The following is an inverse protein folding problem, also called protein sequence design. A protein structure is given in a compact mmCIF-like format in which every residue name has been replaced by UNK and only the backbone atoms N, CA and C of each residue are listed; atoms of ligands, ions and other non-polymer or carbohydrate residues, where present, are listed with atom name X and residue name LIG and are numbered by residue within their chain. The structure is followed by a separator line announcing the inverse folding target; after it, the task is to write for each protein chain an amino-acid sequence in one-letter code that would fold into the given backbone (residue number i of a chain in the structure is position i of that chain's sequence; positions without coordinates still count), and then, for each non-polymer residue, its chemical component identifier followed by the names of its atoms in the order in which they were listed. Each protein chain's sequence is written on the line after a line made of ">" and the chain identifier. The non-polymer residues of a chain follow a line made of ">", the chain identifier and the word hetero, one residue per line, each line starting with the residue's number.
data_IF_399150073792
#
_entry.id   IF_399150073792
#
_cell.length_a   1.000
_cell.length_b   1.000
_cell.length_c   1.000
_cell.angle_alpha   90.00
_cell.angle_beta   90.00
_cell.angle_gamma   90.00
#
_symmetry.space_group_name_H-M   'P 1'
#
loop_
_entity.id
_entity.type
_entity.pdbx_description
1 polymer ?
#
# COMPACT_ATOMS: atom_id res chain seq x y z
N UNK A 1 -3.54 -12.99 -3.98
CA UNK A 1 -2.79 -12.20 -4.06
C UNK A 1 -1.43 -11.51 -4.09
N UNK A 2 -0.89 -10.67 -4.56
CA UNK A 2 0.40 -11.02 -5.10
C UNK A 2 1.29 -9.34 -4.72
N UNK A 3 2.41 -9.64 -3.78
CA UNK A 3 3.53 -8.48 -3.71
C UNK A 3 4.74 -8.03 -4.62
N UNK A 4 5.02 -7.10 -5.09
CA UNK A 4 6.39 -7.00 -5.79
C UNK A 4 7.03 -5.53 -4.85
N UNK A 5 8.45 -6.07 -4.43
CA UNK A 5 9.50 -5.11 -3.96
C UNK A 5 10.62 -4.69 -4.67
N UNK A 6 10.39 -3.01 -5.21
CA UNK A 6 10.76 -2.99 -6.26
C UNK A 6 12.62 -2.30 -5.78
N UNK A 7 12.60 -2.23 -4.37
CA UNK A 7 13.83 -1.66 -3.55
C UNK A 7 14.80 -2.11 -3.96
N UNK A 8 15.20 -3.66 -4.00
CA UNK A 8 16.70 -3.78 -4.57
C UNK A 8 16.57 -3.78 -5.84
N UNK A 9 15.81 -4.03 -7.03
CA UNK A 9 15.95 -3.55 -8.20
C UNK A 9 16.26 -1.78 -8.30
N UNK A 10 15.76 -0.96 -7.71
CA UNK A 10 16.15 0.06 -7.54
C UNK A 10 17.06 0.37 -6.91
N UNK A 11 17.80 -0.03 -5.79
CA UNK A 11 19.21 -0.06 -5.28
C UNK A 11 20.36 -0.70 -6.19
N UNK A 12 19.63 -1.57 -7.25
CA UNK A 12 20.95 -2.41 -7.84
C UNK A 12 21.20 -1.17 -8.95
N UNK A 13 20.31 -0.46 -9.57
CA UNK A 13 19.76 0.19 -10.92
C UNK A 13 21.01 1.45 -10.89
N UNK A 14 21.61 1.74 -12.17
CA UNK A 14 22.18 3.02 -12.31
C UNK A 14 21.05 4.24 -12.42
N UNK A 15 20.24 3.94 -13.21
CA UNK A 15 19.26 4.50 -13.32
C UNK A 15 17.92 4.24 -13.28
N UNK A 16 16.66 4.76 -13.28
CA UNK A 16 15.22 4.31 -13.23
C UNK A 16 14.65 3.72 -14.42
N UNK A 17 15.17 4.04 -15.83
CA UNK A 17 14.86 3.83 -16.39
C UNK A 17 15.53 2.17 -17.17
N UNK A 18 16.66 1.76 -16.54
CA UNK A 18 17.23 0.54 -16.31
C UNK A 18 16.75 -0.14 -15.26
N UNK A 19 16.38 -0.02 -14.42
CA UNK A 19 15.69 -0.35 -13.19
C UNK A 19 14.33 -0.94 -13.83
N UNK A 20 13.37 -0.20 -14.54
CA UNK A 20 12.21 -0.92 -15.20
C UNK A 20 12.16 -1.52 -16.38
N UNK A 21 13.41 -0.89 -17.10
CA UNK A 21 13.67 -1.93 -17.99
C UNK A 21 13.88 -3.52 -17.80
N UNK A 22 14.56 -3.83 -16.88
CA UNK A 22 14.75 -5.23 -15.97
C UNK A 22 13.66 -5.86 -15.66
N UNK A 23 13.16 -4.92 -15.31
CA UNK A 23 11.45 -5.47 -14.88
C UNK A 23 10.52 -5.98 -16.05
N UNK A 24 10.68 -5.71 -17.39
CA UNK A 24 10.48 -5.85 -18.16
C UNK A 24 9.74 -7.66 -18.06
N UNK A 25 8.96 -7.89 -18.91
CA UNK A 25 8.39 -9.44 -19.12
C UNK A 25 7.50 -9.70 -17.83
N UNK A 26 8.71 -9.58 -16.76
CA UNK A 26 7.80 -9.64 -15.59
C UNK A 26 6.17 -9.46 -15.23
N UNK A 27 5.70 -8.14 -15.59
CA UNK A 27 4.04 -7.50 -15.48
C UNK A 27 3.25 -8.52 -16.51
N UNK A 28 3.49 -8.56 -17.62
CA UNK A 28 2.97 -9.30 -18.28
C UNK A 28 2.89 -11.18 -17.91
N UNK A 29 3.75 -11.96 -17.29
CA UNK A 29 3.54 -12.67 -16.55
C UNK A 29 2.63 -12.83 -15.45
N UNK A 30 2.92 -11.89 -14.52
CA UNK A 30 1.86 -11.60 -13.62
C UNK A 30 1.12 -11.50 -14.10
N UNK A 31 0.71 -10.71 -14.70
CA UNK A 31 -1.08 -10.33 -15.34
C UNK A 31 -1.68 -11.50 -15.96
N UNK A 32 -0.82 -12.73 -16.97
CA UNK A 32 -1.62 -13.57 -17.19
C UNK A 32 -1.49 -14.84 -16.16
N UNK A 33 -0.80 -14.82 -14.78
CA UNK A 33 -1.23 -15.40 -14.15
C UNK A 33 -2.10 -15.57 -13.08
N UNK A 34 -2.72 -14.04 -12.76
CA UNK A 34 -3.73 -13.61 -11.91
C UNK A 34 -4.76 -13.79 -11.99
N UNK A 35 -6.12 -14.08 -11.39
CA UNK A 35 -7.05 -13.94 -11.67
C UNK A 35 -7.33 -13.02 -11.68
N UNK A 36 -8.79 -12.35 -12.23
CA UNK A 36 -9.60 -11.39 -12.03
C UNK A 36 -9.83 -10.75 -11.01
N UNK A 37 -10.18 -11.61 -9.80
CA UNK A 37 -10.47 -11.16 -8.46
C UNK A 37 -8.95 -11.01 -7.69
N UNK A 38 -8.01 -11.30 -7.98
CA UNK A 38 -6.74 -10.88 -7.24
C UNK A 38 -6.23 -9.41 -7.58
N UNK A 39 -5.44 -9.09 -6.66
CA UNK A 39 -4.75 -7.81 -6.60
C UNK A 39 -2.92 -7.96 -6.13
N UNK A 40 -2.96 -6.65 -7.05
CA UNK A 40 -1.04 -6.44 -7.05
C UNK A 40 -0.85 -5.57 -6.38
N UNK A 41 0.20 -5.44 -5.32
CA UNK A 41 0.54 -4.68 -4.42
C UNK A 41 1.98 -4.22 -4.55
N UNK A 42 3.02 -3.04 -5.21
CA UNK A 42 3.73 -2.54 -5.32
C UNK A 42 4.71 -2.09 -4.24
N UNK A 43 5.48 -2.19 -3.86
CA UNK A 43 6.25 -0.88 -2.87
C UNK A 43 7.43 -0.74 -3.89
N UNK A 44 7.12 0.41 -4.17
CA UNK A 44 8.08 1.74 -4.53
C UNK A 44 8.68 2.35 -3.65
N UNK A 45 9.99 2.14 -3.11
CA UNK A 45 10.38 3.00 -2.61
C UNK A 45 11.02 4.45 -3.04
N UNK A 46 10.60 5.77 -1.99
CA UNK A 46 11.23 6.90 -3.07
C UNK A 46 12.74 6.96 -3.03
N UNK A 47 13.90 6.78 -4.03
CA UNK A 47 15.31 6.87 -3.75
C UNK A 47 15.87 8.20 -4.84
N UNK A 48 17.44 8.36 -3.96
CA UNK A 48 18.07 9.68 -4.71
C UNK A 48 19.24 8.92 -5.15
N UNK A 49 19.66 9.56 -6.23
CA UNK A 49 21.13 9.42 -6.44
C UNK A 49 21.40 10.53 -7.57
N UNK A 50 22.60 11.19 -6.61
CA UNK A 50 23.66 12.36 -7.12
C UNK A 50 22.59 13.21 -6.44
N UNK A 51 21.67 13.15 -5.54
CA UNK A 51 20.54 14.17 -4.91
C UNK A 51 19.84 14.79 -5.84
N UNK A 52 19.36 13.45 -7.45
CA UNK A 52 18.10 14.01 -7.90
C UNK A 52 16.91 12.54 -7.03
N UNK A 53 16.19 13.10 -7.15
CA UNK A 53 15.18 12.08 -6.97
C UNK A 53 14.45 11.73 -7.85
N UNK A 54 14.09 10.25 -7.06
CA UNK A 54 13.76 9.19 -8.52
C UNK A 54 12.09 9.08 -7.94
N UNK A 55 11.21 9.49 -8.69
CA UNK A 55 9.81 9.09 -8.16
C UNK A 55 9.02 7.63 -8.73
N UNK A 56 9.82 7.11 -8.06
CA UNK A 56 9.83 5.55 -8.57
C UNK A 56 8.27 4.52 -8.77
N UNK A 57 7.21 5.55 -7.79
CA UNK A 57 5.81 4.85 -8.28
C UNK A 57 5.25 5.51 -9.27
N UNK A 58 5.53 6.67 -9.45
CA UNK A 58 5.28 7.31 -10.31
C UNK A 58 5.56 6.93 -11.74
N UNK A 59 6.52 6.81 -12.20
CA UNK A 59 7.23 5.80 -13.23
C UNK A 59 6.91 4.30 -13.03
N UNK A 60 6.79 3.26 -12.39
CA UNK A 60 6.58 2.38 -12.42
C UNK A 60 4.90 2.29 -12.36
N UNK A 61 4.13 3.07 -11.64
CA UNK A 61 2.43 2.72 -12.53
C UNK A 61 2.31 2.69 -13.95
N UNK A 62 2.74 4.06 -14.58
CA UNK A 62 2.79 4.01 -15.38
C UNK A 62 3.28 3.18 -16.36
N UNK A 63 4.40 2.67 -16.11
CA UNK A 63 5.53 1.01 -16.77
C UNK A 63 4.55 0.62 -17.26
N UNK A 64 3.80 0.04 -15.85
CA UNK A 64 3.43 -1.28 -15.53
C UNK A 64 1.83 -1.43 -16.47
N UNK A 65 1.07 -0.09 -16.53
CA UNK A 65 -0.01 -0.01 -16.73
C UNK A 65 -0.04 -0.16 -18.23
N UNK A 66 1.37 0.16 -19.14
CA UNK A 66 1.49 0.51 -20.50
C UNK A 66 1.98 -0.83 -21.57
N UNK A 67 2.70 -1.52 -20.13
CA UNK A 67 3.07 -2.84 -20.91
C UNK A 67 1.99 -4.24 -20.17
N UNK A 68 1.48 -4.24 -19.26
CA UNK A 68 1.07 -5.25 -19.21
C UNK A 68 -0.91 -4.91 -19.08
N UNK A 69 -1.24 -3.77 -18.62
CA UNK A 69 -2.78 -3.14 -19.01
C UNK A 69 -3.23 -3.15 -17.92
N UNK A 70 -2.40 -3.32 -16.74
CA UNK A 70 -2.87 -3.03 -15.10
C UNK A 70 -3.76 -2.08 -14.81
N UNK A 71 -4.75 -1.90 -14.30
CA UNK A 71 -5.64 -1.17 -13.37
C UNK A 71 -5.17 -0.56 -12.36
N UNK A 72 -4.39 1.16 -12.27
CA UNK A 72 -3.65 1.26 -11.15
C UNK A 72 -5.43 1.67 -10.38
N UNK A 73 -5.89 1.82 -9.22
CA UNK A 73 -6.35 2.00 -8.32
C UNK A 73 -6.29 2.20 -6.98
N UNK A 74 -5.13 2.60 -6.66
CA UNK A 74 -4.43 3.71 -5.64
C UNK A 74 -3.17 3.81 -5.84
N UNK A 75 -2.26 4.79 -4.89
CA UNK A 75 -1.23 5.14 -4.78
C UNK A 75 -1.83 5.33 -2.84
N UNK A 76 -0.98 4.37 -1.97
CA UNK A 76 -0.74 4.31 -0.54
C UNK A 76 0.14 5.28 -0.31
N UNK A 77 0.81 6.29 0.10
CA UNK A 77 1.50 6.82 0.56
C UNK A 77 1.86 6.15 2.16
N UNK A 78 3.12 5.76 2.34
CA UNK A 78 3.38 5.35 4.37
C UNK A 78 4.81 6.26 4.49
N UNK A 79 4.11 7.35 4.90
CA UNK A 79 4.93 7.80 5.90
C UNK A 79 5.75 6.83 6.67
N UNK A 80 7.71 7.63 6.44
CA UNK A 80 8.12 6.95 7.37
C UNK A 80 9.17 7.81 8.32
N UNK A 81 9.40 7.33 9.63
CA UNK A 81 10.04 8.46 10.13
C UNK A 81 11.64 8.32 10.06
N UNK A 82 12.52 8.89 9.21
CA UNK A 82 13.76 8.55 8.70
C UNK A 82 14.82 9.78 9.38
N UNK A 83 15.88 9.73 10.07
CA UNK A 83 16.45 10.73 10.30
C UNK A 83 17.22 11.79 9.12
N UNK A 84 16.73 12.76 8.23
CA UNK A 84 16.28 13.44 7.33
C UNK A 84 17.72 14.22 7.13
N UNK A 85 18.49 14.54 7.83
CA UNK A 85 19.44 15.35 8.05
C UNK A 85 19.01 17.36 7.83
N UNK A 86 20.03 17.92 6.47
CA UNK A 86 19.62 19.05 6.60
C UNK A 86 18.65 19.65 5.20
N UNK A 87 18.84 18.32 4.18
CA UNK A 87 18.21 18.09 2.94
C UNK A 87 17.04 18.03 2.97
N UNK A 88 16.14 18.25 2.16
CA UNK A 88 14.74 18.46 1.70
C UNK A 88 14.68 16.80 1.18
N UNK A 89 14.57 15.39 1.74
CA UNK A 89 14.34 14.49 1.30
C UNK A 89 13.20 13.80 1.53
N UNK A 90 12.60 12.73 0.99
CA UNK A 90 11.48 12.25 0.48
C UNK A 90 11.30 11.39 2.16
N UNK A 91 10.07 11.90 2.99
CA UNK A 91 10.19 11.17 4.36
C UNK A 91 8.83 9.91 4.07
N UNK A 92 8.61 9.67 2.46
CA UNK A 92 7.37 8.02 2.77
C UNK A 92 8.27 7.47 1.36
N UNK A 93 7.31 6.43 1.89
CA UNK A 93 7.36 5.29 0.31
C UNK A 93 6.19 5.17 0.29
N UNK A 94 5.51 5.11 -1.17
CA UNK A 94 4.52 4.64 -1.89
C UNK A 94 4.41 3.06 -2.21
N UNK A 95 3.44 3.10 -1.83
CA UNK A 95 2.53 1.01 -2.51
C UNK A 95 1.50 1.51 -3.43
N UNK A 96 1.72 0.89 -4.71
CA UNK A 96 0.82 1.12 -5.88
C UNK A 96 -0.13 -0.13 -5.52
N UNK A 97 -1.12 -0.17 -5.44
CA UNK A 97 -2.62 -0.95 -5.62
C UNK A 97 -2.85 -1.20 -6.74
N UNK A 98 -2.44 -2.11 -7.52
CA UNK A 98 -3.63 -2.40 -8.74
C UNK A 98 -4.06 -3.30 -9.15
N UNK A 99 -5.13 -3.87 -10.29
CA UNK A 99 -5.95 -5.14 -10.47
C UNK A 99 -5.76 -5.56 -11.93
N UNK A 100 -6.13 -6.63 -12.12
CA UNK A 100 -6.10 -6.93 -13.78
C UNK A 100 -7.91 -6.69 -13.88
N UNK A 101 -8.80 -6.66 -13.51
CA UNK A 101 -10.40 -6.21 -13.86
C UNK A 101 -10.50 -4.88 -12.55
N UNK A 102 -10.98 -4.04 -13.11
CA UNK A 102 -11.69 -2.68 -12.61
C UNK A 102 -12.48 -3.22 -11.65
N UNK A 103 -13.23 -4.05 -11.67
CA UNK A 103 -15.04 -4.26 -11.14
C UNK A 103 -14.62 -5.74 -10.27
N UNK A 104 -13.95 -6.77 -10.65
CA UNK A 104 -14.22 -7.62 -10.00
C UNK A 104 -12.97 -8.53 -8.74
N UNK A 105 -12.57 -7.35 -8.57
CA UNK A 105 -11.24 -7.56 -7.47
C UNK A 105 -11.55 -7.57 -5.95
N UNK A 106 -11.05 -8.63 -5.36
CA UNK A 106 -11.23 -8.71 -3.65
C UNK A 106 -10.60 -7.90 -3.50
N UNK A 107 -11.51 -6.76 -2.18
CA UNK A 107 -10.61 -5.88 -1.37
C UNK A 107 -11.80 -6.03 0.18
N UNK A 108 -11.08 -6.17 1.07
CA UNK A 108 -11.83 -6.67 1.61
C UNK A 108 -11.20 -5.34 3.17
N UNK A 109 -11.46 -4.10 2.72
CA UNK A 109 -11.38 -2.87 3.45
C UNK A 109 -11.66 -2.82 5.22
N UNK A 110 -13.01 -4.22 5.72
CA UNK A 110 -13.47 -3.59 6.56
C UNK A 110 -12.16 -4.23 7.70
N UNK A 111 -10.94 -5.32 7.04
CA UNK A 111 -10.31 -5.90 7.99
C UNK A 111 -8.82 -4.70 8.05
N UNK A 112 -8.70 -3.20 8.09
CA UNK A 112 -7.83 -2.64 8.42
C UNK A 112 -8.63 -1.02 9.10
N UNK A 113 -10.38 -1.36 9.33
CA UNK A 113 -11.00 -0.10 9.95
C UNK A 113 -9.80 0.91 11.26
N UNK A 114 -10.33 1.72 11.15
CA UNK A 114 -9.27 2.43 12.34
C UNK A 114 -10.35 3.37 13.17
N UNK A 115 -10.51 3.38 14.36
CA UNK A 115 -11.24 4.33 15.32
C UNK A 115 -11.42 4.59 15.16
N UNK A 116 -12.73 5.93 15.15
CA UNK A 116 -13.63 7.44 14.99
C UNK A 116 -12.49 8.07 15.49
N UNK A 117 -12.08 9.09 15.27
CA UNK A 117 -11.51 10.35 16.13
C UNK A 117 -12.00 11.24 17.21
N UNK A 118 -13.73 10.60 17.46
CA UNK A 118 -14.42 11.15 18.39
C UNK A 118 -15.01 10.10 19.04
N UNK A 119 -14.76 8.74 18.83
CA UNK A 119 -14.94 7.93 19.28
C UNK A 119 -14.74 8.05 21.42
N UNK A 120 -15.69 7.91 21.86
CA UNK A 120 -15.73 8.47 23.29
C UNK A 120 -15.67 9.89 23.74
N UNK A 121 -15.93 11.39 23.03
CA UNK A 121 -15.90 12.06 23.51
C UNK A 121 -17.72 12.45 23.29
N UNK A 122 -17.95 12.53 24.53
CA UNK A 122 -19.62 12.72 24.83
C UNK A 122 -19.79 14.33 24.15
N UNK A 123 -20.61 14.75 23.37
CA UNK A 123 -20.54 16.03 23.09
C UNK A 123 -21.71 16.64 23.80
N UNK A 124 -21.01 17.84 24.90
CA UNK A 124 -21.31 18.41 25.70
C UNK A 124 -23.18 18.65 25.77
N UNK A 125 -24.19 18.74 26.07
CA UNK A 125 -25.45 18.95 26.21
C UNK A 125 -25.57 20.77 25.95
N UNK A 126 -24.63 21.45 25.51
CA UNK A 126 -24.13 22.94 25.52
C UNK A 126 -24.62 23.65 24.07
N UNK A 127 -24.30 22.60 22.90
CA UNK A 127 -24.30 23.36 21.91
C UNK A 127 -25.58 23.51 21.36
N UNK A 128 -26.31 24.91 21.11
CA UNK A 128 -27.44 24.98 20.45
C UNK A 128 -27.29 24.62 18.96
N UNK A 129 -28.35 23.54 18.61
CA UNK A 129 -28.20 23.09 17.26
C UNK A 129 -28.30 24.28 16.20
N UNK A 130 -27.25 24.24 15.06
CA UNK A 130 -27.56 24.94 14.40
C UNK A 130 -28.22 25.05 13.03
N UNK A 131 -29.15 25.28 12.05
CA UNK A 131 -30.14 25.11 11.03
C UNK A 131 -29.14 24.70 10.20
N UNK A 132 -28.44 23.55 10.23
CA UNK A 132 -27.69 22.93 9.08
C UNK A 132 -28.12 21.33 8.89
N UNK A 133 -29.05 21.14 7.57
CA UNK A 133 -29.44 19.46 7.36
C UNK A 133 -27.91 18.58 7.92
N UNK A 134 -26.94 19.11 8.04
CA UNK A 134 -25.72 17.88 8.41
C UNK A 134 -25.72 17.77 10.23
N UNK A 135 -26.34 18.50 10.95
CA UNK A 135 -26.75 18.21 12.63
C UNK A 135 -27.75 17.20 12.87
N UNK A 136 -28.05 16.79 11.98
CA UNK A 136 -29.28 16.04 12.78
C UNK A 136 -28.78 14.83 13.18
N UNK A 137 -28.83 15.33 14.89
CA UNK A 137 -27.87 14.57 15.94
C UNK A 137 -29.04 12.78 15.81
N UNK A 138 -29.97 12.65 15.73
CA UNK A 138 -30.50 11.16 15.76
C UNK A 138 -30.09 10.37 15.20
N UNK A 139 -29.21 10.65 13.96
CA UNK A 139 -28.49 9.88 12.86
C UNK A 139 -26.79 9.75 12.58
N UNK A 140 -26.33 9.63 14.00
CA UNK A 140 -24.68 9.50 13.57
C UNK A 140 -24.61 7.70 12.59
N UNK A 141 -24.63 8.07 11.29
CA UNK A 141 -24.11 7.06 10.70
C UNK A 141 -22.90 6.95 10.52
N UNK A 142 -22.34 6.90 11.77
CA UNK A 142 -20.79 5.73 11.85
C UNK A 142 -20.90 4.39 11.50
N UNK A 143 -19.64 3.94 10.78
CA UNK A 143 -19.54 2.67 11.06
C UNK A 143 -19.08 1.89 12.39
N UNK A 144 -20.10 1.61 12.89
CA UNK A 144 -19.57 0.77 13.99
C UNK A 144 -18.41 -0.19 14.30
N UNK A 145 -18.06 -0.41 13.23
CA UNK A 145 -16.39 -0.83 13.38
C UNK A 145 -15.12 -0.01 12.88
N UNK A 146 -15.38 0.79 12.87
CA UNK A 146 -14.80 2.22 12.76
C UNK A 146 -14.80 2.54 10.94
N UNK A 147 -13.81 4.07 10.88
CA UNK A 147 -13.52 4.35 10.22
C UNK A 147 -12.95 3.62 8.55
N UNK A 148 -12.58 4.08 7.42
CA UNK A 148 -11.70 3.35 6.48
C UNK A 148 -10.30 4.71 6.83
N UNK A 149 -9.35 4.49 6.85
CA UNK A 149 -7.84 5.13 7.00
C UNK A 149 -7.96 5.81 5.73
N UNK A 150 -8.49 5.63 4.75
CA UNK A 150 -7.77 6.44 3.84
C UNK A 150 -6.16 6.11 2.91
N UNK A 151 -5.50 6.46 2.23
CA UNK A 151 -4.56 6.10 1.55
C UNK A 151 -3.71 6.96 2.04
N UNK A 152 -3.73 7.70 2.81
CA UNK A 152 -2.12 8.14 3.43
C UNK A 152 -2.05 7.48 5.18
N UNK A 153 -0.79 6.77 5.26
CA UNK A 153 -0.86 6.23 6.66
C UNK A 153 0.50 6.40 7.24
N UNK A 154 0.69 6.59 8.46
CA UNK A 154 1.51 7.60 9.47
C UNK A 154 2.22 6.54 10.27
N UNK A 155 3.69 6.79 10.35
CA UNK A 155 4.24 6.35 10.90
C UNK A 155 4.88 7.74 11.35
N UNK A 156 4.26 7.58 12.99
CA UNK A 156 4.53 8.84 13.90
C UNK A 156 5.46 8.34 15.15
N UNK A 157 6.38 9.20 15.55
CA UNK A 157 6.62 9.53 16.83
C UNK A 157 5.60 10.08 17.77
N UNK A 158 5.26 9.35 18.79
CA UNK A 158 4.15 9.37 19.78
C UNK A 158 4.82 10.23 20.31
N UNK A 159 6.62 10.35 20.89
CA UNK A 159 7.07 11.49 22.10
C UNK A 159 6.90 12.60 21.14
N UNK A 160 6.93 12.92 20.31
CA UNK A 160 6.92 14.58 19.35
C UNK A 160 5.48 14.91 19.31
N UNK A 161 4.59 14.63 19.21
CA UNK A 161 2.94 14.76 19.59
C UNK A 161 2.30 15.64 20.84
N UNK A 162 2.66 16.81 20.36
CA UNK A 162 1.90 18.01 22.32
C UNK A 162 0.28 17.55 22.27
N UNK A 163 -0.43 17.06 21.49
CA UNK A 163 -1.63 16.85 21.92
C UNK A 163 -2.31 15.20 21.68
N UNK A 164 -1.87 14.31 22.01
CA UNK A 164 -2.45 13.13 22.62
C UNK A 164 -3.67 12.67 21.68
N UNK A 165 -4.41 13.98 21.73
CA UNK A 165 -6.16 13.87 21.65
C UNK A 165 -6.48 13.92 20.00
N UNK A 166 -5.55 14.08 18.81
CA UNK A 166 -5.91 14.15 17.85
C UNK A 166 -5.42 12.93 17.16
N UNK A 167 -5.55 11.96 17.31
CA UNK A 167 -4.90 10.89 16.32
C UNK A 167 -5.53 10.15 16.06
N UNK A 168 -5.67 10.95 14.70
CA UNK A 168 -6.85 10.72 13.62
C UNK A 168 -6.40 9.51 12.48
N UNK A 169 -5.11 9.20 12.87
CA UNK A 169 -4.40 7.70 12.05
C UNK A 169 -3.40 7.29 12.87
N UNK A 170 -3.81 6.04 13.67
CA UNK A 170 -2.74 5.09 14.62
C UNK A 170 -1.38 5.08 13.77
N UNK A 171 -0.31 5.74 14.33
CA UNK A 171 1.15 5.87 13.78
C UNK A 171 0.96 4.25 13.18
N UNK A 172 1.62 3.71 12.11
CA UNK A 172 1.83 2.78 11.50
C UNK A 172 3.48 2.38 11.10
N UNK A 173 4.36 1.33 11.68
CA UNK A 173 5.30 1.13 10.89
C UNK A 173 5.25 0.55 9.44
N UNK A 174 6.06 0.34 8.45
CA UNK A 174 6.03 0.24 6.87
C UNK A 174 5.91 -1.63 7.22
N UNK A 175 6.09 -2.09 8.46
CA UNK A 175 5.75 -3.74 8.64
C UNK A 175 3.86 -3.41 8.47
N UNK A 176 3.74 -2.94 9.40
CA UNK A 176 1.74 -2.47 9.82
C UNK A 176 1.77 -2.11 8.32
N UNK A 177 1.85 -1.28 7.75
CA UNK A 177 1.54 -0.77 6.27
C UNK A 177 1.39 -2.46 5.45
N UNK A 178 2.62 -3.19 5.46
CA UNK A 178 2.36 -4.20 4.68
C UNK A 178 1.41 -5.58 5.09
N UNK A 179 1.45 -6.12 6.52
CA UNK A 179 0.21 -6.33 7.34
C UNK A 179 -1.14 -6.03 6.79
N UNK A 180 -1.25 -4.38 6.44
CA UNK A 180 -2.95 -3.90 6.25
C UNK A 180 -2.95 -4.45 4.77
N UNK A 181 -2.24 -4.29 3.62
CA UNK A 181 -1.88 -5.13 2.01
C UNK A 181 -2.28 -6.00 2.13
N UNK A 182 -2.17 -7.09 2.93
CA UNK A 182 -2.56 -8.61 3.43
C UNK A 182 -2.98 -8.82 3.55
N UNK A 183 -4.49 -7.83 4.43
CA UNK A 183 -5.39 -7.85 5.29
C UNK A 183 -7.13 -7.75 4.37
N UNK A 184 -6.16 -6.36 3.36
CA UNK A 184 -7.23 -6.25 2.46
C UNK A 184 -7.49 -7.06 1.33
N UNK A 185 -6.03 -7.39 1.05
CA UNK A 185 -6.13 -8.03 -0.49
C UNK A 185 -6.26 -9.93 -0.40
N UNK A 186 -5.86 -10.71 0.60
CA UNK A 186 -6.44 -11.70 1.08
C UNK A 186 -6.96 -12.35 1.87
N UNK A 187 -7.19 -13.70 2.13
CA UNK A 187 -8.16 -13.46 3.42
C UNK A 187 -7.57 -15.45 4.03
N UNK A 188 -7.88 -15.26 5.14
CA UNK A 188 -7.18 -16.50 6.12
C UNK A 188 -6.53 -18.01 4.88
N UNK A 189 -5.18 -18.11 5.02
CA UNK A 189 -5.16 -19.33 4.34
C UNK A 189 -5.09 -19.32 2.54
N UNK A 190 -5.68 -18.04 2.81
CA UNK A 190 -5.26 -18.00 0.85
C UNK A 190 -3.43 -17.59 0.58
N UNK A 191 -2.95 -17.88 -0.27
CA UNK A 191 -1.59 -17.71 -0.91
C UNK A 191 -1.41 -15.99 -1.22
N UNK A 192 -0.25 -15.28 -0.56
CA UNK A 192 0.61 -14.18 -0.50
C UNK A 192 1.80 -14.36 -1.76
N UNK A 193 1.67 -14.16 -2.78
CA UNK A 193 2.51 -14.92 -3.86
C UNK A 193 3.76 -13.63 -4.04
N UNK A 194 5.06 -13.39 -3.45
CA UNK A 194 6.18 -12.04 -3.45
C UNK A 194 6.91 -12.20 -4.51
N UNK A 195 7.44 -11.31 -5.55
CA UNK A 195 8.75 -11.08 -6.16
C UNK A 195 9.17 -9.87 -5.38
N UNK A 196 10.58 -10.63 -5.22
CA UNK A 196 11.62 -9.84 -4.77
C UNK A 196 11.28 -9.37 -3.29
N UNK A 197 10.26 -10.24 -2.11
CA UNK A 197 10.38 -9.88 -0.69
C UNK A 197 9.91 -10.97 0.12
N UNK A 198 10.98 -11.70 -0.05
CA UNK A 198 11.53 -13.03 0.68
C UNK A 198 11.12 -12.62 2.53
N UNK A 199 12.08 -11.22 2.63
CA UNK A 199 11.26 -10.83 4.07
C UNK A 199 10.18 -10.69 4.23
N UNK A 200 9.28 -10.89 3.92
CA UNK A 200 8.01 -11.03 3.93
C UNK A 200 7.14 -12.19 4.67
N UNK A 201 8.13 -12.99 4.45
CA UNK A 201 7.93 -14.69 4.93
C UNK A 201 7.14 -14.48 6.29
N UNK A 202 7.60 -14.18 7.28
CA UNK A 202 6.71 -13.80 8.58
C UNK A 202 5.90 -13.15 8.71
N UNK A 203 5.84 -12.15 8.49
CA UNK A 203 4.28 -10.81 8.32
C UNK A 203 3.18 -11.80 7.55
N UNK A 204 3.97 -12.22 6.33
CA UNK A 204 2.67 -13.15 5.93
C UNK A 204 2.49 -14.36 6.76
N UNK A 205 3.33 -14.65 7.36
CA UNK A 205 2.74 -16.25 8.37
C UNK A 205 1.88 -15.99 9.82
N UNK A 206 2.40 -14.68 9.85
CA UNK A 206 1.58 -14.39 10.91
C UNK A 206 0.09 -13.20 10.82
N UNK A 207 0.42 -13.18 9.61
CA UNK A 207 -1.23 -12.79 9.23
C UNK A 207 -2.39 -14.27 8.95
N UNK A 208 -1.64 -15.20 8.91
CA UNK A 208 -2.23 -16.55 9.03
C UNK A 208 -2.29 -16.99 7.49
N UNK A 209 -1.34 -16.71 6.45
CA UNK A 209 -2.03 -16.58 5.08
C UNK A 209 -0.50 -17.48 4.58
N UNK A 210 -0.87 -18.17 3.55
CA UNK A 210 0.44 -19.21 2.93
C UNK A 210 1.77 -18.04 1.95
N UNK A 211 2.60 -18.34 2.49
CA UNK A 211 3.95 -17.27 1.66
C UNK A 211 4.22 -18.43 0.64
N UNK A 212 4.53 -17.64 -0.58
CA UNK A 212 4.84 -17.99 -1.57
C UNK A 212 5.77 -17.03 -2.72
N UNK A 213 7.42 -17.48 -2.20
CA UNK A 213 8.20 -16.51 -3.55
C UNK A 213 8.37 -16.77 -4.48
N UNK A 214 8.21 -16.26 -5.60
CA UNK A 214 8.20 -16.37 -7.36
C UNK A 214 9.83 -15.80 -7.41
N UNK A 215 10.02 -16.52 -8.42
CA UNK A 215 11.33 -16.18 -8.90
C UNK A 215 10.99 -15.49 -10.19
N UNK A 216 11.48 -14.20 -10.01
CA UNK A 216 11.20 -13.19 -11.66
C UNK A 216 12.13 -13.61 -12.74
N UNK A 217 13.39 -14.35 -12.66
CA UNK A 217 13.83 -14.72 -13.83
C UNK A 217 12.80 -15.99 -14.87
N UNK A 218 12.34 -16.55 -13.71
CA UNK A 218 11.10 -17.80 -13.95
C UNK A 218 10.12 -17.09 -14.71
N UNK A 219 9.47 -16.49 -14.22
CA UNK A 219 8.52 -15.47 -14.60
C UNK A 219 8.71 -14.98 -15.82
N UNK A 220 10.12 -13.64 -16.38
CA UNK A 220 10.13 -13.17 -17.16
C UNK A 220 10.51 -14.51 -18.44
N UNK A 221 10.95 -15.59 -18.24
CA UNK A 221 11.06 -16.70 -19.25
C UNK A 221 9.80 -17.43 -19.80
N UNK A 222 8.55 -17.30 -18.70
CA UNK A 222 7.61 -18.10 -19.59
C UNK A 222 6.98 -17.30 -20.35
N UNK A 223 7.15 -16.07 -21.08
CA UNK A 223 6.76 -15.67 -21.76
C UNK A 223 7.63 -15.78 -23.50
N UNK A 224 8.63 -15.84 -22.78
CA UNK A 224 9.40 -15.92 -24.13
C UNK A 224 9.52 -17.02 -24.81
N UNK A 225 8.67 -17.95 -23.96
CA UNK A 225 8.41 -19.57 -24.60
C UNK A 225 6.77 -19.28 -25.62
N UNK A 226 6.02 -18.82 -24.87
CA UNK A 226 5.07 -18.58 -25.49
C UNK A 226 4.68 -17.38 -26.97
N UNK A 227 5.68 -16.64 -27.14
CA UNK A 227 5.90 -15.63 -28.17
C UNK A 227 6.37 -16.16 -29.35
#
# INVERSE_FOLDING_TARGET
>A
MYIVDLKDLIAENETLEGALAESRGLWDSLYERMDSSETLWIIAPNAYRDGVMWPVAMFAADYIREEAGFALKNTITVHTISDRGADMVSAYDDILFLVKDKREYLFYKDEIRVSHVYEGNEWGDGREKGNSAYHDTEVRRYNPDGKDPGNVWLEEDRSQTPNQEVDATAPISFEEAIRRCIRVGSQEEEAVHTVWGSEFEDIVADENRLFSALDADELRSEIEVNS
#
